data_IF_257961224044
#
_entry.id   IF_257961224044
#
_cell.length_a   1.000
_cell.length_b   1.000
_cell.length_c   1.000
_cell.angle_alpha   90.00
_cell.angle_beta   90.00
_cell.angle_gamma   90.00
#
_symmetry.space_group_name_H-M   'P 1'
#
loop_
_entity.id
_entity.type
_entity.pdbx_description
1 polymer ?
#
# COMPACT_ATOMS: atom_id res chain seq x y z
N UNK A 1 -3.91 22.57 9.60
CA UNK A 1 -3.79 22.39 7.92
C UNK A 1 -2.79 22.79 7.16
N UNK A 2 -1.64 23.28 6.89
CA UNK A 2 -0.57 23.48 6.10
C UNK A 2 0.43 22.61 6.78
N UNK A 3 0.63 22.08 8.28
CA UNK A 3 1.81 21.23 8.42
C UNK A 3 1.45 19.66 7.73
N UNK A 4 0.01 19.39 7.38
CA UNK A 4 -0.54 18.23 6.84
C UNK A 4 0.00 17.93 6.09
N UNK A 5 -0.71 18.74 4.88
CA UNK A 5 -0.29 18.59 3.89
C UNK A 5 1.35 18.72 3.73
N UNK A 6 2.07 19.51 4.31
CA UNK A 6 3.73 19.61 4.10
C UNK A 6 3.86 17.71 4.65
N UNK A 7 3.69 17.36 5.50
CA UNK A 7 3.64 15.73 6.27
C UNK A 7 3.37 14.74 4.84
N UNK A 8 2.06 14.93 4.14
CA UNK A 8 1.92 14.33 3.07
C UNK A 8 2.30 14.51 2.11
N UNK A 9 3.15 15.35 1.60
CA UNK A 9 3.85 16.13 0.26
C UNK A 9 5.45 15.14 0.56
N UNK A 10 6.07 15.40 1.63
CA UNK A 10 7.23 14.66 1.91
C UNK A 10 6.82 13.37 1.99
N UNK A 11 6.08 12.81 2.39
CA UNK A 11 5.74 11.39 2.39
C UNK A 11 5.54 11.23 1.10
N UNK A 12 4.80 11.23 0.24
CA UNK A 12 5.39 11.47 -1.30
C UNK A 12 6.59 11.64 -1.91
N UNK A 13 7.20 12.53 -1.96
CA UNK A 13 8.65 12.51 -2.20
C UNK A 13 9.40 11.64 -1.50
N UNK A 14 9.47 11.18 -0.49
CA UNK A 14 10.21 10.13 0.30
C UNK A 14 9.55 8.82 -0.61
N UNK A 15 8.65 8.11 -0.46
CA UNK A 15 7.96 7.03 -1.61
C UNK A 15 8.72 7.05 -2.88
N UNK A 16 8.69 8.51 -3.51
CA UNK A 16 9.38 7.77 -5.13
C UNK A 16 10.29 7.73 -5.67
N UNK A 17 11.48 8.78 -3.92
CA UNK A 17 12.88 8.62 -4.09
C UNK A 17 13.31 7.17 -3.50
N UNK A 18 12.24 6.03 -2.60
CA UNK A 18 12.55 5.07 -2.44
C UNK A 18 12.19 4.03 -3.43
N UNK A 19 11.46 4.35 -4.42
CA UNK A 19 10.77 3.09 -5.59
C UNK A 19 11.91 3.39 -6.45
N UNK A 20 12.60 4.30 -6.77
CA UNK A 20 13.84 4.71 -7.39
C UNK A 20 15.44 3.86 -7.02
N UNK A 21 15.31 4.07 -6.04
CA UNK A 21 16.41 3.47 -5.15
C UNK A 21 15.86 1.67 -5.45
N UNK A 22 14.77 1.48 -5.09
CA UNK A 22 14.87 -0.17 -5.24
C UNK A 22 14.68 -0.59 -6.59
N UNK A 23 14.51 0.37 -8.21
CA UNK A 23 14.76 0.29 -9.18
C UNK A 23 15.86 -0.01 -9.58
N UNK A 24 17.22 0.57 -8.96
CA UNK A 24 18.71 -0.28 -8.97
C UNK A 24 19.35 -1.40 -8.95
N UNK A 25 18.45 -1.70 -7.98
CA UNK A 25 18.68 -3.34 -7.62
C UNK A 25 19.15 -4.26 -8.91
N UNK A 26 17.99 -4.45 -9.81
CA UNK A 26 17.96 -4.92 -11.03
C UNK A 26 19.06 -4.37 -12.09
N UNK A 27 19.49 -3.53 -12.52
CA UNK A 27 20.61 -3.17 -13.24
C UNK A 27 21.91 -3.61 -12.99
N UNK A 28 22.10 -3.62 -11.24
CA UNK A 28 23.33 -3.85 -10.36
C UNK A 28 23.55 -5.39 -10.93
N UNK A 29 22.29 -6.30 -10.70
CA UNK A 29 21.92 -7.85 -10.62
C UNK A 29 22.33 -8.42 -12.01
N UNK A 30 22.15 -7.38 -13.36
CA UNK A 30 21.99 -7.55 -14.84
C UNK A 30 23.87 -7.11 -14.89
N UNK A 31 24.08 -6.12 -14.49
CA UNK A 31 25.78 -5.67 -14.68
C UNK A 31 26.33 -7.34 -14.09
N UNK A 32 26.13 -7.77 -13.07
CA UNK A 32 26.96 -8.83 -12.44
C UNK A 32 26.86 -10.15 -13.29
N UNK A 33 25.46 -10.50 -13.78
CA UNK A 33 25.33 -11.44 -14.76
C UNK A 33 26.40 -11.39 -16.29
N UNK A 34 26.25 -10.08 -16.44
CA UNK A 34 26.90 -9.54 -18.02
C UNK A 34 28.57 -10.24 -17.42
N UNK A 35 29.14 -9.69 -16.45
CA UNK A 35 30.60 -10.12 -15.59
C UNK A 35 31.13 -10.93 -15.46
N UNK A 36 30.21 -12.06 -15.18
CA UNK A 36 29.34 -13.32 -14.98
C UNK A 36 29.89 -14.28 -16.40
N UNK A 37 28.89 -14.40 -17.30
CA UNK A 37 29.15 -14.26 -18.50
C UNK A 37 30.47 -14.30 -19.14
N UNK A 38 30.50 -13.01 -19.95
CA UNK A 38 32.08 -12.79 -19.88
C UNK A 38 33.22 -12.96 -19.50
N UNK A 39 33.33 -13.81 -18.30
CA UNK A 39 34.34 -14.68 -17.56
C UNK A 39 35.30 -13.22 -17.06
N UNK A 40 34.58 -12.06 -16.99
CA UNK A 40 35.66 -10.85 -17.00
C UNK A 40 35.86 -10.26 -14.84
N UNK A 41 35.18 -11.55 -14.37
CA UNK A 41 35.13 -11.41 -12.47
C UNK A 41 36.24 -11.51 -12.39
N UNK A 42 37.11 -10.50 -11.14
CA UNK A 42 37.64 -10.52 -10.45
C UNK A 42 37.28 -10.76 -8.88
N UNK A 43 37.91 -11.60 -8.13
CA UNK A 43 37.76 -11.93 -7.08
C UNK A 43 36.97 -10.97 -5.52
N UNK A 44 37.42 -9.34 -5.97
CA UNK A 44 36.98 -8.23 -5.48
C UNK A 44 35.28 -7.89 -5.92
N UNK A 45 34.71 -7.96 -7.33
CA UNK A 45 33.77 -7.89 -7.59
C UNK A 45 32.46 -8.55 -7.23
N UNK A 46 32.38 -9.59 -6.83
CA UNK A 46 30.74 -10.24 -6.18
C UNK A 46 30.81 -9.33 -4.93
N UNK A 47 31.97 -9.03 -3.82
CA UNK A 47 31.90 -8.37 -2.84
C UNK A 47 31.15 -7.05 -3.49
N UNK A 48 31.80 -5.84 -4.48
CA UNK A 48 31.56 -4.89 -4.90
C UNK A 48 30.32 -4.80 -4.75
N UNK A 49 29.63 -6.18 -5.69
CA UNK A 49 27.80 -6.07 -6.37
C UNK A 49 27.31 -6.54 -5.05
N UNK A 50 27.65 -6.89 -4.22
CA UNK A 50 26.39 -7.49 -2.96
C UNK A 50 26.40 -6.03 -2.08
N UNK A 51 27.40 -5.33 -2.06
CA UNK A 51 27.67 -4.46 -1.06
C UNK A 51 27.05 -2.82 -2.00
N UNK A 52 26.72 -2.90 -3.40
CA UNK A 52 25.69 -2.36 -3.89
C UNK A 52 24.11 -2.20 -3.51
N UNK A 53 24.13 -3.64 -3.99
CA UNK A 53 22.65 -3.49 -3.60
C UNK A 53 22.17 -3.62 -2.23
N UNK A 54 23.33 -3.99 -0.98
CA UNK A 54 22.78 -4.06 0.57
C UNK A 54 22.88 -2.36 0.83
N UNK A 55 23.59 -1.07 0.14
CA UNK A 55 23.41 -0.18 -0.23
C UNK A 55 22.13 0.36 -0.54
N UNK A 56 21.69 0.08 -1.44
CA UNK A 56 20.64 0.41 -2.60
C UNK A 56 18.81 -0.02 -1.56
N UNK A 57 19.01 -1.28 -1.16
CA UNK A 57 18.01 -2.00 -0.15
C UNK A 57 18.16 -1.29 1.35
N UNK A 58 19.06 -0.92 1.70
CA UNK A 58 18.93 0.19 3.32
C UNK A 58 18.25 1.45 2.51
N UNK A 59 18.98 2.27 2.07
CA UNK A 59 18.00 3.30 1.34
C UNK A 59 16.96 3.20 0.53
N UNK A 60 16.15 2.44 0.16
CA UNK A 60 14.89 2.15 -0.14
C UNK A 60 14.28 2.07 1.23
N UNK A 61 14.35 0.80 2.18
CA UNK A 61 14.06 0.43 3.23
C UNK A 61 13.59 1.88 4.42
N UNK A 62 14.70 2.43 4.52
CA UNK A 62 15.10 3.90 5.31
C UNK A 62 13.57 5.04 4.62
N UNK A 63 14.03 5.17 3.30
CA UNK A 63 13.26 6.40 2.91
C UNK A 63 11.41 5.70 3.24
N UNK A 64 11.14 4.34 2.61
CA UNK A 64 10.35 3.55 2.34
C UNK A 64 9.28 3.40 4.19
N UNK A 65 9.94 3.44 4.90
CA UNK A 65 9.42 3.05 6.55
C UNK A 65 9.20 4.67 6.95
N UNK A 66 10.61 5.64 6.34
CA UNK A 66 9.74 7.22 6.81
C UNK A 66 8.88 7.59 6.42
N UNK A 67 8.85 7.33 4.96
CA UNK A 67 7.10 7.86 4.02
C UNK A 67 6.20 7.40 4.86
N UNK A 68 5.89 5.83 5.02
CA UNK A 68 5.15 5.23 5.66
C UNK A 68 4.80 5.77 6.95
N UNK A 69 5.58 6.00 8.01
CA UNK A 69 5.70 6.45 9.52
C UNK A 69 4.90 8.01 9.72
N UNK A 70 5.56 8.59 8.59
CA UNK A 70 4.96 10.16 8.27
C UNK A 70 3.19 10.04 8.03
N UNK A 71 2.63 9.71 7.16
CA UNK A 71 1.56 8.95 6.92
C UNK A 71 0.63 8.14 8.31
N UNK A 72 1.16 7.51 8.66
CA UNK A 72 0.72 6.87 9.77
C UNK A 72 0.65 7.60 11.27
N UNK A 73 1.46 8.53 11.26
CA UNK A 73 1.46 9.06 12.22
C UNK A 73 -0.13 10.38 11.99
N UNK A 74 -0.07 10.62 10.89
CA UNK A 74 -0.87 11.69 10.77
C UNK A 74 -2.43 11.08 10.54
N UNK A 75 -2.76 9.96 10.19
CA UNK A 75 -3.93 9.14 10.41
C UNK A 75 -4.24 9.21 11.74
N UNK A 76 -3.26 9.18 12.78
CA UNK A 76 -3.65 8.52 14.33
C UNK A 76 -3.89 9.94 14.89
N UNK A 77 -3.19 11.18 14.46
CA UNK A 77 -3.84 12.30 15.24
C UNK A 77 -5.19 12.66 14.60
N UNK A 78 -5.53 11.95 13.01
CA UNK A 78 -7.06 12.31 12.75
C UNK A 78 -7.87 11.98 13.37
N UNK A 79 -7.57 10.17 13.56
CA UNK A 79 -8.46 9.22 14.39
C UNK A 79 -8.56 10.11 15.81
N UNK A 80 -7.72 10.36 16.48
CA UNK A 80 -7.39 11.11 17.74
C UNK A 80 -8.98 12.53 17.76
N UNK A 81 -8.56 13.37 16.84
CA UNK A 81 -9.56 14.33 16.75
C UNK A 81 -10.93 14.22 16.26
N UNK A 82 -11.03 13.21 15.31
CA UNK A 82 -12.50 12.48 14.84
C UNK A 82 -13.18 11.87 15.72
N UNK A 83 -12.53 11.21 16.91
CA UNK A 83 -13.45 10.58 18.11
C UNK A 83 -13.54 11.81 18.83
N UNK A 84 -12.96 12.45 19.16
CA UNK A 84 -13.21 13.67 20.35
C UNK A 84 -14.18 14.39 19.74
N UNK A 85 -14.42 15.16 18.38
CA UNK A 85 -15.51 15.60 18.01
C UNK A 85 -16.48 14.69 17.77
N UNK A 86 -16.34 13.29 17.73
CA UNK A 86 -18.01 12.42 18.18
C UNK A 86 -18.39 12.63 19.03
N UNK A 87 -17.48 12.50 20.10
CA UNK A 87 -17.61 11.94 21.65
C UNK A 87 -18.36 13.55 21.93
N UNK A 88 -17.66 14.55 21.76
CA UNK A 88 -18.11 16.38 21.77
C UNK A 88 -19.42 16.26 21.48
N UNK A 89 -19.99 15.83 20.11
CA UNK A 89 -21.44 15.96 19.62
C UNK A 89 -22.00 14.99 20.34
N UNK A 90 -21.90 14.07 20.93
CA UNK A 90 -23.12 13.54 21.42
C UNK A 90 -23.24 13.56 22.67
N UNK A 91 -22.57 14.36 23.52
CA UNK A 91 -22.84 14.76 24.44
C UNK A 91 -23.58 16.15 24.47
N UNK A 92 -23.62 16.29 23.21
CA UNK A 92 -24.70 17.76 23.71
C UNK A 92 -26.23 17.04 22.75
N UNK A 93 -26.11 16.17 23.15
CA UNK A 93 -27.67 15.47 21.92
C UNK A 93 -28.31 15.04 23.47
N UNK A 94 -29.88 15.41 23.28
CA UNK A 94 -30.55 14.72 23.66
C UNK A 94 -30.82 13.38 24.21
N UNK A 95 -31.69 13.67 25.69
CA UNK A 95 -31.81 12.14 26.34
C UNK A 95 -32.84 11.29 25.21
N UNK A 96 -34.03 11.84 24.06
CA UNK A 96 -34.60 11.23 23.94
C UNK A 96 -34.01 10.20 22.71
N UNK A 97 -32.60 11.17 22.47
CA UNK A 97 -31.76 10.06 20.94
C UNK A 97 -31.26 9.17 21.76
N UNK A 98 -30.90 8.26 22.96
CA UNK A 98 -30.00 7.87 23.53
C UNK A 98 -31.71 6.63 23.84
N UNK A 99 -32.39 7.30 23.72
CA UNK A 99 -33.91 5.94 23.67
C UNK A 99 -33.55 5.17 22.17
N UNK A 100 -33.20 5.83 21.42
CA UNK A 100 -33.74 5.57 20.28
C UNK A 100 -32.24 4.62 19.39
N UNK A 101 -31.42 5.70 20.48
CA UNK A 101 -29.73 4.69 19.60
C UNK A 101 -28.86 4.64 20.87
N UNK A 102 -28.62 3.28 20.93
CA UNK A 102 -27.60 2.46 21.83
C UNK A 102 -26.85 3.23 21.97
N UNK A 103 -26.01 3.33 23.63
CA UNK A 103 -24.48 3.51 23.35
C UNK A 103 -23.47 2.65 22.99
N UNK A 104 -23.81 1.68 22.58
CA UNK A 104 -22.70 0.33 21.87
C UNK A 104 -22.78 0.63 20.62
N UNK A 105 -23.92 0.64 20.01
CA UNK A 105 -23.77 1.39 18.38
C UNK A 105 -23.23 3.05 18.24
N UNK A 106 -22.82 3.96 19.59
CA UNK A 106 -22.01 4.93 19.03
C UNK A 106 -20.73 4.67 19.29
N UNK A 107 -20.46 3.68 20.01
CA UNK A 107 -18.96 2.90 20.32
C UNK A 107 -18.17 2.32 19.07
N UNK A 108 -19.35 1.41 18.42
CA UNK A 108 -19.32 0.71 17.48
C UNK A 108 -18.87 1.96 16.05
N UNK A 109 -19.67 2.77 16.22
CA UNK A 109 -19.02 4.23 15.40
C UNK A 109 -17.92 4.46 15.61
N UNK A 110 -17.43 4.84 16.80
CA UNK A 110 -16.17 5.85 17.18
C UNK A 110 -15.17 4.47 17.42
N UNK A 111 -15.46 3.73 16.95
CA UNK A 111 -14.30 2.13 17.18
C UNK A 111 -13.70 1.54 15.84
N UNK A 112 -15.07 1.28 15.35
CA UNK A 112 -14.78 0.22 14.03
C UNK A 112 -14.63 1.05 12.80
N UNK A 113 -15.69 2.38 12.87
CA UNK A 113 -15.98 3.03 11.34
C UNK A 113 -14.81 4.26 11.60
N UNK A 114 -14.49 4.97 12.18
CA UNK A 114 -13.33 5.87 12.85
C UNK A 114 -12.15 4.86 11.91
N UNK A 115 -11.63 3.02 12.95
CA UNK A 115 -10.46 3.31 12.64
C UNK A 115 -10.90 2.04 11.34
N UNK A 116 -11.57 1.97 10.33
CA UNK A 116 -11.96 1.57 8.97
C UNK A 116 -11.59 2.75 7.94
N UNK A 117 -12.07 4.48 8.08
CA UNK A 117 -11.25 5.89 8.20
C UNK A 117 -10.27 5.76 8.17
N UNK A 118 -9.50 5.54 9.25
CA UNK A 118 -7.97 5.82 9.43
C UNK A 118 -7.17 4.85 8.50
N UNK A 119 -7.69 3.50 8.33
CA UNK A 119 -7.21 2.42 7.87
C UNK A 119 -6.89 2.84 6.19
N UNK A 120 -7.90 3.81 5.69
CA UNK A 120 -8.06 4.03 4.65
C UNK A 120 -7.43 5.14 4.30
N UNK A 121 -7.35 6.00 5.09
CA UNK A 121 -6.70 7.62 4.86
C UNK A 121 -5.05 6.85 5.31
N UNK A 122 -4.36 5.49 5.99
CA UNK A 122 -3.18 5.58 5.97
C UNK A 122 -2.54 4.46 5.05
N UNK A 123 -3.06 3.00 5.42
CA UNK A 123 -2.87 2.21 4.21
C UNK A 123 -3.10 2.37 2.66
N UNK A 124 -4.73 2.90 2.40
CA UNK A 124 -5.05 2.77 1.46
C UNK A 124 -4.35 4.21 0.57
N UNK A 125 -3.88 4.98 1.03
CA UNK A 125 -2.99 6.35 0.82
C UNK A 125 -1.40 5.48 0.54
N UNK A 126 -1.22 4.87 1.30
CA UNK A 126 0.43 4.45 0.60
C UNK A 126 0.47 3.44 0.12
N UNK A 127 -0.31 2.17 -0.11
CA UNK A 127 -0.35 1.42 -1.23
C UNK A 127 -0.89 1.71 -2.62
N UNK A 128 -2.14 2.50 -2.69
CA UNK A 128 -2.38 3.34 -4.18
C UNK A 128 -0.67 4.44 -4.60
N UNK A 129 -0.40 5.50 -3.57
CA UNK A 129 0.98 5.80 -3.94
C UNK A 129 1.96 4.74 -4.30
N UNK A 130 2.41 4.24 -3.45
CA UNK A 130 3.50 3.37 -3.78
C UNK A 130 3.15 2.32 -5.30
N UNK A 131 1.74 1.60 -5.29
CA UNK A 131 1.67 1.11 -6.48
C UNK A 131 1.94 1.77 -7.55
N UNK A 132 1.40 2.81 -7.96
CA UNK A 132 1.72 4.44 -8.72
C UNK A 132 3.06 4.57 -9.34
N UNK A 133 3.45 4.67 -8.37
CA UNK A 133 5.47 5.09 -8.52
C UNK A 133 6.19 3.53 -8.84
N UNK A 134 5.57 2.65 -8.46
CA UNK A 134 6.21 1.11 -8.35
C UNK A 134 6.01 0.95 -10.32
N UNK A 135 5.15 0.86 -10.94
CA UNK A 135 4.47 0.67 -11.97
C UNK A 135 5.59 1.58 -12.94
N UNK A 136 4.88 3.23 -12.74
CA UNK A 136 5.89 4.20 -13.38
C UNK A 136 7.33 4.04 -13.94
N UNK A 137 7.77 4.35 -12.15
CA UNK A 137 9.30 4.14 -12.23
C UNK A 137 9.90 2.43 -12.76
N UNK A 138 9.62 1.42 -12.70
CA UNK A 138 9.89 0.49 -12.96
C UNK A 138 9.74 0.12 -14.77
N UNK A 139 8.37 0.45 -14.69
CA UNK A 139 8.13 0.89 -17.12
C UNK A 139 9.42 1.26 -17.35
N UNK A 140 9.39 2.94 -16.64
CA UNK A 140 10.68 3.77 -17.28
C UNK A 140 11.41 3.02 -17.35
N UNK A 141 12.13 2.76 -16.19
CA UNK A 141 13.47 2.05 -16.39
C UNK A 141 13.56 0.88 -17.25
N UNK A 142 12.71 -0.27 -17.75
CA UNK A 142 12.45 -1.09 -18.21
C UNK A 142 12.68 -0.56 -19.82
N UNK A 143 12.16 0.77 -20.29
CA UNK A 143 12.22 1.39 -21.86
C UNK A 143 13.53 1.91 -21.52
N UNK A 144 13.92 2.33 -20.61
CA UNK A 144 15.62 3.06 -20.92
C UNK A 144 16.58 2.18 -20.83
N UNK A 145 16.38 0.84 -20.28
CA UNK A 145 17.38 -0.51 -20.32
C UNK A 145 17.28 -1.41 -21.26
N UNK A 146 16.09 -1.79 -22.03
CA UNK A 146 16.08 -2.87 -22.38
C UNK A 146 14.78 -2.73 -23.60
N UNK A 147 14.60 -3.94 -24.85
CA UNK A 147 14.28 -3.42 -26.19
C UNK A 147 12.83 -2.94 -25.79
N UNK A 148 11.79 -2.17 -26.39
CA UNK A 148 10.45 -1.83 -26.08
C UNK A 148 9.51 -3.13 -26.28
N UNK A 149 9.88 -3.87 -27.25
CA UNK A 149 9.03 -5.16 -27.77
C UNK A 149 9.35 -6.03 -26.56
N UNK A 150 10.58 -6.08 -25.72
CA UNK A 150 10.47 -7.31 -25.09
C UNK A 150 9.83 -6.84 -23.43
N UNK A 151 9.50 -5.34 -23.56
CA UNK A 151 8.77 -4.92 -22.21
C UNK A 151 7.43 -5.06 -23.13
N UNK A 152 6.97 -4.76 -24.16
CA UNK A 152 5.42 -5.09 -24.46
C UNK A 152 5.08 -6.46 -23.83
N UNK A 153 5.77 -7.48 -24.63
CA UNK A 153 5.53 -8.63 -24.36
C UNK A 153 5.45 -9.32 -22.64
N UNK A 154 6.32 -8.69 -21.82
CA UNK A 154 6.39 -8.90 -20.27
C UNK A 154 5.11 -8.10 -19.70
N UNK A 155 4.52 -7.65 -20.70
CA UNK A 155 3.22 -6.24 -19.70
C UNK A 155 1.83 -7.23 -20.84
N UNK A 156 2.04 -8.03 -21.75
CA UNK A 156 1.08 -8.51 -22.19
C UNK A 156 0.24 -9.86 -20.98
N UNK A 157 0.83 -10.26 -20.10
CA UNK A 157 -0.08 -11.45 -19.83
C UNK A 157 -1.14 -10.54 -18.40
N UNK A 158 -0.81 -9.16 -18.09
CA UNK A 158 -1.37 -8.20 -16.98
C UNK A 158 -2.84 -7.59 -17.44
N UNK A 159 -2.91 -7.27 -18.86
CA UNK A 159 -4.24 -7.47 -19.47
C UNK A 159 -5.18 -8.40 -19.30
N UNK A 160 -4.82 -9.60 -19.71
CA UNK A 160 -5.13 -10.87 -19.48
C UNK A 160 -5.86 -11.61 -18.00
N UNK A 161 -4.62 -11.50 -16.96
CA UNK A 161 -5.08 -11.42 -15.22
C UNK A 161 -6.09 -10.92 -14.99
N UNK A 162 -6.05 -9.32 -16.07
CA UNK A 162 -6.86 -8.41 -14.78
C UNK A 162 -8.67 -8.60 -15.68
N UNK A 163 -8.30 -8.86 -16.89
CA UNK A 163 -9.74 -9.39 -17.83
C UNK A 163 -10.71 -10.65 -16.38
N UNK A 164 -9.56 -11.43 -16.57
CA UNK A 164 -10.23 -13.10 -15.98
C UNK A 164 -10.57 -12.64 -14.26
N UNK A 165 -9.72 -11.71 -13.37
CA UNK A 165 -10.33 -11.10 -12.45
C UNK A 165 -11.44 -10.46 -12.55
N UNK A 166 -11.92 -9.67 -13.52
CA UNK A 166 -13.17 -8.49 -13.59
C UNK A 166 -14.11 -9.41 -13.68
N UNK A 167 -13.81 -10.17 -14.72
CA UNK A 167 -15.05 -11.38 -14.70
C UNK A 167 -15.30 -12.54 -13.78
N UNK A 168 -14.26 -12.73 -12.97
CA UNK A 168 -14.63 -14.02 -11.94
C UNK A 168 -15.40 -13.17 -10.72
N UNK A 169 -14.80 -11.61 -10.54
CA UNK A 169 -15.20 -11.18 -9.16
C UNK A 169 -16.28 -11.19 -8.75
N UNK A 170 -18.08 -10.93 -9.64
CA UNK A 170 -19.30 -11.48 -9.46
C UNK A 170 -19.67 -12.66 -8.77
N UNK A 171 -18.76 -13.81 -9.43
CA UNK A 171 -19.40 -14.88 -9.08
C UNK A 171 -18.75 -15.41 -8.22
N UNK A 172 -17.48 -15.21 -7.61
CA UNK A 172 -16.85 -15.26 -6.75
C UNK A 172 -17.23 -14.42 -5.29
N UNK A 173 -17.95 -13.03 -5.43
CA UNK A 173 -19.22 -12.44 -4.48
C UNK A 173 -19.68 -13.58 -4.12
N UNK A 174 -21.22 -13.75 -5.19
CA UNK A 174 -22.19 -14.15 -4.94
C UNK A 174 -21.86 -15.59 -3.79
N UNK A 175 -21.20 -16.36 -4.66
CA UNK A 175 -20.69 -17.87 -3.68
C UNK A 175 -20.13 -16.94 -2.34
N UNK A 176 -19.41 -16.51 -2.09
CA UNK A 176 -19.24 -16.11 -0.60
C UNK A 176 -20.34 -15.56 0.01
N UNK A 177 -21.36 -14.54 -0.21
CA UNK A 177 -22.71 -14.79 0.49
C UNK A 177 -23.61 -15.77 0.83
N UNK A 178 -23.37 -16.97 -0.50
CA UNK A 178 -24.10 -17.62 0.01
C UNK A 178 -23.86 -18.32 1.28
N UNK A 179 -22.32 -18.57 1.32
CA UNK A 179 -21.49 -18.99 2.46
C UNK A 179 -22.28 -18.69 3.80
N UNK A 180 -22.16 -17.20 3.57
CA UNK A 180 -22.16 -16.04 5.06
C UNK A 180 -23.68 -16.48 5.06
N UNK A 181 -24.95 -16.75 4.69
CA UNK A 181 -26.27 -16.98 4.65
C UNK A 181 -26.60 -18.40 5.16
N UNK A 182 -26.16 -19.22 4.92
CA UNK A 182 -26.16 -20.41 5.11
C UNK A 182 -25.09 -20.95 6.82
N UNK A 183 -24.38 -19.75 7.18
CA UNK A 183 -23.79 -19.91 8.41
C UNK A 183 -24.64 -19.01 9.52
N UNK A 184 -25.48 -17.78 9.04
CA UNK A 184 -26.18 -17.23 9.55
C UNK A 184 -27.33 -17.89 10.43
N UNK A 185 -27.88 -18.80 8.85
CA UNK A 185 -29.21 -19.88 9.34
C UNK A 185 -28.55 -21.24 10.33
N UNK A 186 -27.27 -21.38 10.20
CA UNK A 186 -26.77 -22.52 11.28
C UNK A 186 -26.91 -21.80 12.66
N UNK A 187 -26.19 -20.82 12.57
CA UNK A 187 -25.99 -20.01 14.33
C UNK A 187 -27.30 -19.73 15.21
N UNK A 188 -28.02 -19.31 14.30
CA UNK A 188 -29.77 -19.36 14.77
C UNK A 188 -30.17 -20.80 15.30
N UNK A 189 -29.80 -21.72 14.93
CA UNK A 189 -30.25 -23.11 14.97
C UNK A 189 -29.66 -23.71 16.27
N UNK A 190 -28.49 -23.30 17.36
CA UNK A 190 -28.04 -23.82 18.02
C UNK A 190 -27.40 -22.63 19.12
#
# INVERSE_FOLDING_TARGET
MREQKIAYAAAIVKMLLSTVAMAQIPPVLGAFAGAYEAGTLTPGMPLMFGLRIVGWALVYTLLHWWAVFLVHSRARIFEYRLRGRLFAHWLTLSQNYYTHESVGNLMAYATNDVQAIRSAISMGFNQLTNASFTIVVTVTAMLSTVDAKLVLYSLMPLPFVTVAIVVLRPLIRHRFRLLQEGFATLSERT
#
